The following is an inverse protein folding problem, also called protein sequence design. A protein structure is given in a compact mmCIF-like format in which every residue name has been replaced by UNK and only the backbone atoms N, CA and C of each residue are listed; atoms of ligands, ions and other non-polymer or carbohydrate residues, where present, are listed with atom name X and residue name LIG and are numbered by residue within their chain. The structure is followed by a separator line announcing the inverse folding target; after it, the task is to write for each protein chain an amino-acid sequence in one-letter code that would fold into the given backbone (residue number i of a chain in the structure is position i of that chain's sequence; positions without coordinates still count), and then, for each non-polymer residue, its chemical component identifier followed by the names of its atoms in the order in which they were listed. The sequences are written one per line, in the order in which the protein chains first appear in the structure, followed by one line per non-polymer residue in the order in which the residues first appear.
data_IF_306012857631
#
_entry.id   IF_306012857631
#
_cell.length_a   1.000
_cell.length_b   1.000
_cell.length_c   1.000
_cell.angle_alpha   90.00
_cell.angle_beta   90.00
_cell.angle_gamma   90.00
#
_symmetry.space_group_name_H-M   'P 1'
#
loop_
_entity.id
_entity.type
_entity.pdbx_description
1 polymer ?
#
# COMPACT_ATOMS: atom_id res chain seq x y z
N UNK A 1 6.84 11.89 -2.00
CA UNK A 1 6.10 11.60 -1.50
C UNK A 1 6.45 9.83 -2.22
N UNK A 2 7.09 8.77 -1.24
CA UNK A 2 7.38 7.62 -1.62
C UNK A 2 5.88 6.90 -1.77
N UNK A 3 6.21 5.70 -2.17
CA UNK A 3 4.95 4.78 -1.84
C UNK A 3 4.93 4.37 -0.74
N UNK A 4 5.84 4.03 0.00
CA UNK A 4 5.76 3.98 1.37
C UNK A 4 4.92 4.69 2.25
N UNK A 5 5.09 5.67 1.77
CA UNK A 5 4.64 7.11 2.27
C UNK A 5 2.93 7.31 2.18
N UNK A 6 2.46 6.20 0.98
CA UNK A 6 0.90 6.23 1.14
C UNK A 6 0.20 5.12 1.91
N UNK A 7 1.59 4.35 2.19
CA UNK A 7 0.80 2.56 2.86
C UNK A 7 0.97 3.12 4.40
N UNK A 8 1.81 4.10 4.87
CA UNK A 8 1.74 4.87 6.13
C UNK A 8 0.43 5.75 6.83
N UNK A 9 0.22 6.36 5.85
CA UNK A 9 -0.94 7.40 5.52
C UNK A 9 -2.32 6.74 5.57
N UNK A 10 -2.23 5.48 5.08
CA UNK A 10 -3.48 4.48 5.02
C UNK A 10 -3.60 4.40 6.19
N UNK A 11 -2.76 3.24 6.72
CA UNK A 11 -2.45 2.68 8.40
C UNK A 11 -2.95 3.91 9.49
N UNK A 12 -2.02 5.26 9.38
CA UNK A 12 -2.76 6.00 10.10
C UNK A 12 -4.15 6.74 10.08
N UNK A 13 -5.20 6.10 8.37
CA UNK A 13 -6.53 6.88 7.87
C UNK A 13 -6.98 5.32 8.84
N UNK A 14 -6.94 4.43 8.70
CA UNK A 14 -7.78 2.88 8.70
C UNK A 14 -7.40 2.41 10.35
N UNK A 15 -6.40 2.73 10.82
CA UNK A 15 -5.90 1.99 12.39
C UNK A 15 -5.57 0.42 12.00
N UNK A 16 -4.96 0.06 10.17
CA UNK A 16 -5.03 -1.33 10.19
C UNK A 16 -3.31 -1.25 9.83
N UNK A 17 -2.33 -2.07 9.83
CA UNK A 17 -1.64 -2.24 8.94
C UNK A 17 -1.98 -2.45 7.52
N UNK A 18 -1.21 -2.37 6.73
CA UNK A 18 -1.25 -2.33 5.02
C UNK A 18 -1.37 -4.20 4.92
N UNK A 19 -0.53 -4.79 5.37
CA UNK A 19 -0.51 -6.55 5.74
C UNK A 19 -2.12 -7.03 6.17
N UNK A 20 -2.69 -6.58 7.15
CA UNK A 20 -3.71 -6.77 7.68
C UNK A 20 -4.91 -6.20 6.65
N UNK A 21 -4.49 -5.21 5.54
CA UNK A 21 -5.33 -4.84 4.51
C UNK A 21 -5.42 -5.73 3.40
N UNK A 22 -4.78 -6.58 2.88
CA UNK A 22 -4.37 -6.90 2.15
C UNK A 22 -4.72 -8.62 2.20
N UNK A 23 -4.43 -8.89 3.60
CA UNK A 23 -5.19 -10.31 3.72
C UNK A 23 -6.29 -9.71 4.02
N UNK A 24 -7.00 -8.96 4.28
CA UNK A 24 -9.46 -8.58 3.99
C UNK A 24 -9.08 -8.56 2.76
N UNK A 25 -8.24 -7.94 1.93
CA UNK A 25 -8.85 -7.87 0.57
C UNK A 25 -8.93 -9.76 -0.21
N UNK A 26 -7.80 -10.39 0.41
CA UNK A 26 -8.10 -11.95 -0.15
C UNK A 26 -8.86 -12.08 0.34
N UNK A 27 -9.28 -11.95 2.07
CA UNK A 27 -10.85 -12.51 2.67
C UNK A 27 -12.00 -12.17 1.61
N UNK A 28 -12.02 -11.15 0.93
CA UNK A 28 -12.64 -10.90 0.47
C UNK A 28 -13.06 -11.24 -1.53
N UNK A 29 -11.64 -11.86 -1.86
CA UNK A 29 -11.60 -12.68 -3.20
C UNK A 29 -10.82 -11.91 -4.45
N UNK A 30 -10.24 -10.37 -3.20
CA UNK A 30 -9.88 -9.98 -4.26
C UNK A 30 -7.98 -10.21 -4.45
N UNK A 31 -7.44 -10.33 -5.59
CA UNK A 31 -5.77 -10.56 -6.05
C UNK A 31 -5.68 -10.64 -7.22
N UNK A 32 -4.60 -10.79 -7.68
CA UNK A 32 -3.97 -10.09 -9.09
C UNK A 32 -4.91 -9.89 -10.10
N UNK A 33 -6.07 -10.53 -10.47
CA UNK A 33 -6.77 -10.52 -11.26
C UNK A 33 -7.86 -9.29 -11.17
N UNK A 34 -8.10 -9.13 -9.96
CA UNK A 34 -8.97 -8.24 -9.84
C UNK A 34 -9.33 -6.84 -10.22
N UNK A 35 -9.87 -6.37 -10.79
CA UNK A 35 -9.58 -4.76 -10.93
C UNK A 35 -9.86 -3.67 -9.92
N UNK A 36 -9.29 -2.65 -10.29
CA UNK A 36 -8.66 -1.55 -9.29
C UNK A 36 -10.04 -1.19 -8.77
N UNK A 37 -11.36 -0.49 -9.54
CA UNK A 37 -12.48 -0.20 -8.93
C UNK A 37 -13.35 -1.18 -7.67
N UNK A 38 -13.20 -2.20 -8.16
CA UNK A 38 -13.93 -2.95 -6.81
C UNK A 38 -13.20 -2.95 -5.54
N UNK A 39 -11.80 -2.86 -5.71
CA UNK A 39 -11.27 -2.55 -4.45
C UNK A 39 -11.11 -1.32 -4.05
N UNK A 40 -11.14 0.17 -4.96
CA UNK A 40 -11.00 1.19 -4.13
C UNK A 40 -13.06 1.31 -3.58
N UNK A 41 -14.02 0.76 -4.58
CA UNK A 41 -15.31 0.86 -3.72
C UNK A 41 -15.35 0.28 -2.38
N UNK A 42 -14.95 -0.71 -2.50
CA UNK A 42 -14.22 -1.24 -0.86
C UNK A 42 -13.66 -0.93 0.37
N UNK A 43 -12.85 -0.20 -0.23
CA UNK A 43 -11.52 0.61 0.34
C UNK A 43 -12.61 2.01 1.26
N UNK A 44 -12.87 2.62 0.14
CA UNK A 44 -14.12 4.09 0.45
C UNK A 44 -15.19 3.11 1.40
N UNK A 45 -15.89 2.22 0.98
CA UNK A 45 -16.90 2.19 1.84
C UNK A 45 -16.39 1.38 3.47
N UNK A 46 -15.77 0.75 3.47
CA UNK A 46 -15.46 0.36 4.73
C UNK A 46 -14.37 0.96 5.36
N UNK A 47 -13.36 2.18 5.42
CA UNK A 47 -12.51 2.88 5.96
C UNK A 47 -12.56 4.61 4.81
N UNK A 48 -13.67 4.66 4.50
CA UNK A 48 -13.28 6.36 4.16
C UNK A 48 -12.32 6.73 3.28
N UNK A 49 -11.56 5.42 2.53
CA UNK A 49 -9.79 5.70 1.99
C UNK A 49 -10.51 6.00 0.71
N UNK A 50 -10.01 7.45 0.32
CA UNK A 50 -9.77 8.42 -0.84
C UNK A 50 -9.31 7.81 -2.19
N UNK A 51 -9.51 7.75 -3.22
CA UNK A 51 -8.87 6.89 -4.25
C UNK A 51 -7.44 6.82 -4.63
N UNK A 52 -6.84 8.30 -4.21
CA UNK A 52 -5.48 8.82 -4.18
C UNK A 52 -4.48 7.66 -3.11
N UNK A 53 -5.20 7.25 -2.19
CA UNK A 53 -4.60 6.43 -1.07
C UNK A 53 -4.70 5.12 -1.86
N UNK A 54 -5.83 4.77 -2.00
CA UNK A 54 -6.32 3.30 -2.57
C UNK A 54 -5.65 2.66 -3.67
N UNK A 55 -5.05 3.39 -4.42
CA UNK A 55 -4.38 3.24 -5.55
C UNK A 55 -2.83 2.54 -4.75
N UNK A 56 -2.73 2.70 -3.79
CA UNK A 56 -1.64 1.91 -3.21
C UNK A 56 -1.74 0.79 -2.88
N UNK A 57 -2.82 0.31 -1.89
CA UNK A 57 -3.17 -0.72 -1.63
C UNK A 57 -3.80 -1.86 -3.16
N UNK A 58 -4.27 -1.19 -3.93
CA UNK A 58 -4.84 -1.99 -5.39
C UNK A 58 -3.19 -2.60 -5.90
N UNK A 59 -2.06 -1.48 -5.93
CA UNK A 59 -0.90 -2.20 -6.19
C UNK A 59 -0.33 -3.17 -5.83
N UNK A 60 -0.68 -3.19 -4.17
CA UNK A 60 -0.12 -4.12 -3.44
C UNK A 60 -0.96 -4.91 -3.56
N UNK A 61 -2.13 -5.50 -3.71
CA UNK A 61 -3.12 -6.63 -3.24
C UNK A 61 -3.54 -7.29 -4.68
N UNK A 62 -2.64 -6.49 -6.09
CA UNK A 62 -2.82 -6.92 -7.58
C UNK A 62 -1.24 -7.50 -7.66
N UNK A 63 -0.44 -6.85 -7.14
CA UNK A 63 1.49 -7.41 -8.06
C UNK A 63 1.90 -7.60 -6.77
N UNK A 64 1.79 -7.60 -5.35
CA UNK A 64 2.66 -7.90 -4.21
C UNK A 64 3.37 -6.01 -3.70
N UNK A 65 4.16 -7.13 -3.11
CA UNK A 65 5.30 -5.84 -2.01
C UNK A 65 6.19 -5.15 -2.93
N UNK A 66 6.09 -5.63 -4.18
CA UNK A 66 7.40 -5.24 -4.51
C UNK A 66 7.14 -4.27 -5.62
N UNK A 67 8.18 -3.44 -5.95
CA UNK A 67 8.09 -2.19 -6.66
C UNK A 67 9.44 -1.99 -7.56
N UNK A 68 8.80 -1.49 -8.76
CA UNK A 68 10.27 -1.36 -9.91
C UNK A 68 11.61 -0.82 -9.17
N UNK A 69 12.70 -1.41 -9.42
CA UNK A 69 13.80 -0.52 -8.67
C UNK A 69 14.00 0.85 -10.00
N UNK A 70 13.22 1.19 -10.72
CA UNK A 70 13.86 2.20 -11.47
C UNK A 70 13.48 3.89 -10.38
N UNK A 71 13.01 3.31 -9.56
CA UNK A 71 12.67 4.75 -8.25
C UNK A 71 13.44 3.85 -6.95
N UNK A 72 14.79 2.79 -6.80
CA UNK A 72 15.17 2.44 -5.80
C UNK A 72 16.48 2.75 -5.92
N UNK A 73 17.35 3.09 -4.43
CA UNK A 73 18.56 3.97 -4.52
C UNK A 73 19.03 5.27 -5.46
N UNK A 74 18.59 6.77 -5.49
CA UNK A 74 19.17 7.55 -6.07
C UNK A 74 18.52 8.83 -5.32
N UNK A 75 19.14 9.67 -6.24
CA UNK A 75 19.07 10.98 -4.99
C UNK A 75 18.00 12.47 -5.25
N UNK A 76 16.64 11.85 -5.18
CA UNK A 76 15.55 12.34 -5.51
C UNK A 76 14.82 12.35 -4.41
N UNK A 77 13.66 13.46 -4.28
CA UNK A 77 12.88 13.74 -2.94
C UNK A 77 11.93 13.02 -2.97
N UNK A 78 10.84 12.21 -4.36
CA UNK A 78 10.03 11.21 -4.60
C UNK A 78 10.50 9.67 -4.75
N UNK A 79 10.97 8.84 -3.30
CA UNK A 79 11.57 7.82 -3.67
C UNK A 79 11.23 7.15 -1.98
N UNK A 80 11.23 5.68 -2.76
CA UNK A 80 11.45 4.62 -1.57
C UNK A 80 13.31 4.37 -1.57
N UNK A 81 12.85 3.74 -0.39
CA UNK A 81 14.64 3.05 0.61
C UNK A 81 14.55 1.76 0.05
N UNK A 82 13.48 1.14 -0.26
CA UNK A 82 13.29 -0.53 -0.53
C UNK A 82 12.62 -0.93 -2.24
N UNK A 83 13.18 -1.56 -2.86
CA UNK A 83 11.86 -2.28 -3.63
C UNK A 83 10.99 -2.96 -3.25
N UNK A 84 10.85 -3.49 -2.07
CA UNK A 84 10.22 -3.99 -1.00
C UNK A 84 9.55 -2.83 -0.25
N UNK A 85 7.92 -3.15 -0.23
CA UNK A 85 7.32 -2.47 0.55
C UNK A 85 7.05 -3.12 1.90
N UNK A 86 7.23 -2.65 3.07
CA UNK A 86 6.96 -2.58 4.03
C UNK A 86 5.33 -2.74 4.72
N UNK A 87 5.25 -3.90 4.96
CA UNK A 87 3.45 -3.86 4.98
C UNK A 87 3.28 -4.21 6.63
N UNK A 88 4.04 -4.84 7.46
CA UNK A 88 3.87 -5.16 8.57
C UNK A 88 3.72 -4.29 10.14
N UNK A 89 3.78 -2.44 9.19
CA UNK A 89 2.99 -1.16 10.20
C UNK A 89 4.26 -0.27 10.29
N UNK A 90 3.99 1.04 10.00
CA UNK A 90 5.23 1.85 10.18
C UNK A 90 6.21 2.04 11.45
N UNK A 91 5.21 1.24 12.78
CA UNK A 91 5.99 1.02 14.00
C UNK A 91 7.09 0.49 14.05
N UNK A 92 7.69 -0.68 12.71
CA UNK A 92 8.08 -1.74 12.62
C UNK A 92 9.07 -1.46 11.49
N UNK A 93 9.07 -0.51 10.76
CA UNK A 93 9.58 -0.49 9.43
C UNK A 93 11.63 0.04 9.68
N UNK A 94 12.10 -1.10 9.63
CA UNK A 94 13.11 -0.54 9.13
C UNK A 94 14.12 0.35 8.57
N UNK A 95 13.16 0.67 7.25
CA UNK A 95 13.86 2.03 6.31
C UNK A 95 12.70 3.04 6.94
N UNK A 96 12.98 2.99 8.22
CA UNK A 96 12.13 4.89 8.57
C UNK A 96 13.26 5.67 9.29
N UNK A 97 13.99 6.21 7.89
CA UNK A 97 14.90 7.67 8.67
C UNK A 97 14.38 8.46 9.48
#
# INVERSE_FOLDING_TARGET
MSFQAYLDAIEKKTGLTPRRLVDLAAEKGFGPDTKATPIIEWLAADYGLGRGHAMALVYVITKGPQIPTKHVGTDGVHRDESDTLWLDGAATNPHRG
#
